data_IF_465323561120
#
_entry.id   IF_465323561120
#
_cell.length_a   1.000
_cell.length_b   1.000
_cell.length_c   1.000
_cell.angle_alpha   90.00
_cell.angle_beta   90.00
_cell.angle_gamma   90.00
#
_symmetry.space_group_name_H-M   'P 1'
#
loop_
_entity.id
_entity.type
_entity.pdbx_description
1 polymer ?
#
# COMPACT_ATOMS: atom_id res chain seq x y z
N UNK A 1 -13.33 -39.13 -1.16
CA UNK A 1 -12.03 -39.18 -1.11
C UNK A 1 -11.79 -38.10 -2.82
N UNK A 2 -11.23 -37.13 -3.05
CA UNK A 2 -10.69 -35.88 -2.40
C UNK A 2 -10.69 -34.68 -3.18
N UNK A 3 -10.62 -33.92 -2.89
CA UNK A 3 -11.22 -32.55 -3.08
C UNK A 3 -9.79 -32.06 -3.50
N UNK A 4 -9.67 -31.21 -4.27
CA UNK A 4 -8.57 -30.66 -5.23
C UNK A 4 -8.62 -29.08 -5.03
N UNK A 5 -8.22 -28.85 -4.33
CA UNK A 5 -8.09 -26.76 -4.09
C UNK A 5 -7.66 -26.39 -5.18
N UNK A 6 -8.08 -25.59 -5.93
CA UNK A 6 -7.73 -24.80 -7.00
C UNK A 6 -7.36 -23.84 -6.57
N UNK A 7 -5.50 -23.70 -6.44
CA UNK A 7 -5.00 -22.94 -6.29
C UNK A 7 -4.87 -22.06 -6.75
N UNK A 8 -5.46 -20.66 -6.57
CA UNK A 8 -5.62 -19.74 -7.34
C UNK A 8 -4.22 -18.95 -7.51
N UNK A 9 -3.37 -19.25 -8.22
CA UNK A 9 -1.75 -18.88 -8.38
C UNK A 9 -1.99 -17.39 -9.21
N UNK A 10 -1.77 -16.20 -8.79
CA UNK A 10 -1.90 -14.73 -9.14
C UNK A 10 -0.86 -14.29 -9.85
N UNK A 11 -1.35 -14.25 -11.06
CA UNK A 11 -0.01 -14.15 -12.17
C UNK A 11 0.57 -12.95 -12.33
N UNK A 12 1.63 -12.65 -12.42
CA UNK A 12 2.19 -10.78 -12.57
C UNK A 12 1.14 -10.49 -13.43
N UNK A 13 0.32 -9.24 -12.77
CA UNK A 13 -0.09 -8.16 -13.70
C UNK A 13 1.18 -6.83 -13.71
N UNK A 14 2.13 -7.27 -14.57
CA UNK A 14 2.70 -5.83 -15.17
C UNK A 14 2.30 -4.83 -15.89
N UNK A 15 1.09 -4.08 -15.71
CA UNK A 15 0.45 -2.77 -16.13
C UNK A 15 0.60 -1.76 -14.60
N UNK A 16 1.86 -0.43 -15.81
CA UNK A 16 1.57 0.48 -14.88
C UNK A 16 1.49 0.11 -12.89
N UNK A 17 2.75 -0.24 -12.46
CA UNK A 17 2.27 -0.86 -11.50
C UNK A 17 1.57 0.34 -10.22
N UNK A 18 0.56 0.13 -9.84
CA UNK A 18 -0.46 0.46 -8.84
C UNK A 18 0.44 -0.08 -7.84
N UNK A 19 0.00 0.90 -6.71
CA UNK A 19 1.32 0.56 -5.06
C UNK A 19 0.28 0.14 -4.71
N UNK A 20 1.18 -1.52 -4.40
CA UNK A 20 1.06 -2.77 -3.70
C UNK A 20 0.44 -2.54 -1.96
N UNK A 21 0.85 -1.33 -1.42
CA UNK A 21 0.63 -1.04 -0.05
C UNK A 21 0.53 0.73 -0.28
N UNK A 22 -0.16 1.40 0.70
CA UNK A 22 -0.11 3.00 0.96
C UNK A 22 0.50 3.13 2.74
N UNK A 23 1.71 4.12 2.56
CA UNK A 23 2.02 4.50 3.81
C UNK A 23 1.67 5.21 4.18
N UNK A 24 0.98 4.73 5.47
CA UNK A 24 0.64 6.17 6.59
C UNK A 24 1.45 6.31 7.58
N UNK A 25 1.61 7.04 7.90
CA UNK A 25 2.11 7.99 9.38
C UNK A 25 0.62 8.42 10.21
N UNK A 26 0.97 7.36 11.29
CA UNK A 26 0.40 7.43 12.36
C UNK A 26 0.57 8.39 13.66
N UNK A 27 -0.10 8.79 13.64
CA UNK A 27 0.86 9.66 14.95
C UNK A 27 -0.36 10.07 16.16
N UNK A 28 -0.46 9.75 17.31
CA UNK A 28 -1.33 9.87 18.44
C UNK A 28 -1.13 10.91 19.57
N UNK A 29 -2.28 12.20 19.41
CA UNK A 29 -2.11 13.40 19.86
C UNK A 29 -3.20 12.89 21.13
N UNK A 30 -3.33 12.95 22.51
CA UNK A 30 -4.02 12.44 23.41
C UNK A 30 -4.90 11.49 23.16
N UNK A 31 -6.03 11.62 22.61
CA UNK A 31 -7.12 10.60 22.24
C UNK A 31 -7.49 10.71 20.87
N UNK A 32 -6.55 10.99 20.06
CA UNK A 32 -6.63 11.13 18.87
C UNK A 32 -5.95 10.68 18.02
N UNK A 33 -6.21 9.57 16.93
CA UNK A 33 -5.41 9.73 16.22
C UNK A 33 -5.21 10.30 14.70
N UNK A 34 -4.64 10.45 14.44
CA UNK A 34 -4.40 11.42 13.00
C UNK A 34 -3.49 10.42 12.02
N UNK A 35 -4.07 10.21 10.82
CA UNK A 35 -3.15 9.12 9.48
C UNK A 35 -3.14 10.32 8.39
N UNK A 36 -1.95 10.20 7.95
CA UNK A 36 -1.58 10.88 6.98
C UNK A 36 -1.17 9.85 6.20
N UNK A 37 -1.17 10.08 5.09
CA UNK A 37 -0.88 9.56 3.55
C UNK A 37 0.93 10.35 3.64
N UNK A 38 1.55 9.40 4.30
CA UNK A 38 2.94 9.63 3.42
C UNK A 38 3.52 9.65 2.01
N UNK A 39 3.45 8.11 1.49
CA UNK A 39 3.88 7.49 0.34
C UNK A 39 2.88 6.84 -0.09
N UNK A 40 3.91 5.56 -0.50
CA UNK A 40 3.37 3.49 -0.56
C UNK A 40 4.26 3.10 -0.70
N UNK A 41 4.22 2.33 -0.97
CA UNK A 41 5.13 0.81 -1.34
C UNK A 41 4.79 -0.04 -2.62
N UNK A 42 5.65 -0.53 -3.36
CA UNK A 42 5.95 -1.90 -4.76
C UNK A 42 6.25 -2.60 -4.56
N UNK A 43 5.94 -3.95 -4.56
CA UNK A 43 6.38 -5.27 -4.33
C UNK A 43 7.50 -5.59 -5.43
N UNK A 44 8.54 -6.02 -5.57
CA UNK A 44 9.67 -6.44 -5.94
C UNK A 44 8.98 -7.71 -7.18
N UNK A 45 9.69 -7.77 -8.18
CA UNK A 45 9.34 -9.13 -9.27
C UNK A 45 10.12 -10.56 -8.80
N UNK A 46 10.78 -10.28 -7.59
CA UNK A 46 11.15 -11.83 -6.78
C UNK A 46 10.32 -11.66 -5.48
N UNK A 47 9.41 -11.02 -5.46
CA UNK A 47 8.09 -11.47 -4.65
C UNK A 47 8.80 -11.29 -2.68
N UNK A 48 10.39 -11.16 -2.71
CA UNK A 48 10.73 -11.60 -1.59
C UNK A 48 10.75 -9.72 -0.75
N UNK A 49 10.52 -8.71 -1.62
CA UNK A 49 10.96 -7.27 -0.89
C UNK A 49 9.62 -6.40 -1.53
N UNK A 50 9.52 -5.09 -0.92
CA UNK A 50 9.13 -4.28 -1.38
C UNK A 50 10.07 -2.94 -1.25
N UNK A 51 9.76 -1.72 -2.17
CA UNK A 51 10.15 -0.65 -2.09
C UNK A 51 9.53 0.24 -1.48
N UNK A 52 9.59 1.04 -0.10
CA UNK A 52 8.82 2.15 0.30
C UNK A 52 9.38 3.26 -0.69
N UNK A 53 8.70 3.88 -0.90
CA UNK A 53 9.12 5.46 -1.74
C UNK A 53 8.49 6.26 -0.32
N UNK A 54 8.81 7.11 -0.36
CA UNK A 54 8.29 7.96 1.16
C UNK A 54 8.12 9.42 -0.02
N UNK A 55 7.48 10.07 -0.03
CA UNK A 55 7.13 11.69 -0.11
C UNK A 55 7.17 13.23 1.02
N UNK A 56 6.98 12.07 2.00
CA UNK A 56 6.57 13.31 3.09
C UNK A 56 8.01 12.46 4.23
N UNK A 57 8.99 12.78 4.42
CA UNK A 57 9.61 12.50 6.03
C UNK A 57 8.92 12.74 7.47
N UNK A 58 8.15 12.06 8.30
CA UNK A 58 7.92 11.96 9.27
C UNK A 58 8.74 12.18 10.53
N UNK A 59 9.04 13.82 11.02
CA UNK A 59 9.79 14.24 11.82
C UNK A 59 9.65 14.27 13.11
N UNK A 60 8.47 13.63 13.67
CA UNK A 60 8.26 13.57 15.20
C UNK A 60 7.68 11.93 15.32
N UNK A 61 7.06 11.83 16.88
CA UNK A 61 6.66 10.57 17.35
C UNK A 61 5.46 9.58 16.29
N UNK A 62 5.40 8.86 15.86
CA UNK A 62 4.30 7.87 15.64
C UNK A 62 4.53 6.58 15.27
N UNK A 63 4.17 6.37 14.02
CA UNK A 63 4.07 5.15 13.47
C UNK A 63 3.80 4.86 11.62
N UNK A 64 4.61 4.24 10.91
CA UNK A 64 4.12 4.08 9.57
C UNK A 64 3.57 2.64 9.68
N UNK A 65 2.14 3.05 8.85
CA UNK A 65 1.43 1.58 9.17
C UNK A 65 1.61 1.84 7.41
N UNK A 66 1.53 0.07 6.64
CA UNK A 66 1.39 -0.07 4.92
C UNK A 66 0.35 -0.45 5.07
N UNK A 67 -0.97 -0.27 4.43
CA UNK A 67 -2.38 -0.57 4.47
C UNK A 67 -2.62 -0.96 2.69
N UNK A 68 -3.59 -1.82 2.45
CA UNK A 68 -3.79 -1.82 1.05
C UNK A 68 -4.64 -0.62 0.47
N UNK A 69 -4.73 0.03 -0.71
CA UNK A 69 -5.45 1.03 -1.42
C UNK A 69 -6.81 0.56 -0.97
N UNK A 70 -7.80 0.90 -0.04
CA UNK A 70 -8.89 0.96 -0.15
C UNK A 70 -9.43 0.99 -1.46
N UNK A 71 -10.70 0.21 -2.26
CA UNK A 71 -11.25 0.16 -3.42
C UNK A 71 -11.91 1.50 -4.08
N UNK A 72 -11.74 2.66 -3.30
CA UNK A 72 -12.73 3.32 -3.58
C UNK A 72 -12.13 4.76 -4.43
N UNK A 73 -10.70 4.98 -4.33
CA UNK A 73 -10.37 6.32 -5.00
C UNK A 73 -9.00 5.72 -5.99
N UNK A 74 -9.63 5.34 -6.84
CA UNK A 74 -8.37 5.19 -8.37
C UNK A 74 -9.20 5.35 -9.45
N UNK A 75 -9.63 6.51 -9.88
CA UNK A 75 -9.71 7.51 -11.44
C UNK A 75 -10.23 9.00 -11.49
N UNK A 76 -9.81 9.51 -11.01
CA UNK A 76 -9.61 10.94 -11.33
C UNK A 76 -8.48 11.53 -11.51
N UNK A 77 -7.93 11.29 -12.04
CA UNK A 77 -6.37 11.83 -12.78
C UNK A 77 -5.75 11.33 -14.30
N UNK A 78 -6.57 11.93 -15.00
CA UNK A 78 -6.10 11.63 -16.42
C UNK A 78 -7.28 12.26 -17.60
N UNK A 79 -7.43 13.66 -17.98
CA UNK A 79 -8.44 14.42 -18.65
C UNK A 79 -8.22 15.77 -19.07
N UNK A 80 -7.28 15.65 -20.35
CA UNK A 80 -6.67 17.13 -21.30
C UNK A 80 -6.40 17.95 -20.32
#
# INVERSE_FOLDING_TARGET
MTIRKKQMEASPVSTKQRPALIAWHVSERGVKSYWTRIGAAWDHEDAKGMTLQLELMPVGDGRIVLREPVADMEDEGEGA
#
